data_IF_915461136448
#
_entry.id   IF_915461136448
#
_cell.length_a   1.000
_cell.length_b   1.000
_cell.length_c   1.000
_cell.angle_alpha   90.00
_cell.angle_beta   90.00
_cell.angle_gamma   90.00
#
_symmetry.space_group_name_H-M   'P 1'
#
loop_
_entity.id
_entity.type
_entity.pdbx_description
1 polymer ?
#
# COMPACT_ATOMS: atom_id res chain seq x y z
N UNK A 1 33.54 -1.47 41.10
CA UNK A 1 34.17 -0.35 40.01
C UNK A 1 34.45 -1.23 38.80
N UNK A 2 33.40 -0.78 37.78
CA UNK A 2 33.48 -1.14 36.72
C UNK A 2 35.24 -0.91 36.04
N UNK A 3 35.71 -1.62 35.19
CA UNK A 3 36.65 -1.08 35.11
C UNK A 3 37.09 0.12 33.79
N UNK A 4 37.23 0.79 34.43
CA UNK A 4 37.48 2.38 33.17
C UNK A 4 37.83 2.01 31.79
N UNK A 5 39.11 0.86 31.71
CA UNK A 5 39.46 0.30 30.69
C UNK A 5 38.25 -1.12 29.78
N UNK A 6 37.40 -1.30 30.70
CA UNK A 6 36.35 -2.17 30.05
C UNK A 6 35.51 -1.16 29.25
N UNK A 7 34.69 0.09 29.94
CA UNK A 7 34.05 0.66 29.20
C UNK A 7 34.95 1.25 28.29
N UNK A 8 35.50 1.54 27.77
CA UNK A 8 36.81 2.45 26.54
C UNK A 8 36.63 1.61 25.56
N UNK A 9 37.04 -0.38 25.86
CA UNK A 9 36.64 -1.21 24.64
C UNK A 9 35.76 -0.99 24.30
N UNK A 10 34.38 -0.99 25.25
CA UNK A 10 32.67 -1.53 24.91
C UNK A 10 32.64 -0.35 24.11
N UNK A 11 33.07 0.90 24.23
CA UNK A 11 33.01 2.28 23.59
C UNK A 11 33.85 2.50 22.10
N UNK A 12 34.71 1.42 22.34
CA UNK A 12 35.83 1.33 20.30
C UNK A 12 34.66 0.51 19.85
N UNK A 13 34.82 -0.23 20.14
CA UNK A 13 33.79 -1.42 19.48
C UNK A 13 32.48 -1.52 19.21
N UNK A 14 32.17 -0.53 20.04
CA UNK A 14 30.50 0.28 19.71
C UNK A 14 30.85 1.42 18.16
N UNK A 15 31.38 2.08 18.58
CA UNK A 15 32.14 3.17 17.32
C UNK A 15 32.20 2.90 16.11
N UNK A 16 33.40 1.05 16.12
CA UNK A 16 33.87 0.70 14.85
C UNK A 16 32.87 0.01 14.40
N UNK A 17 31.62 -0.74 15.06
CA UNK A 17 30.69 -0.82 14.42
C UNK A 17 29.20 -0.35 13.56
N UNK A 18 28.97 0.49 14.61
CA UNK A 18 28.27 1.85 14.00
C UNK A 18 29.02 2.24 12.73
N UNK A 19 30.70 2.64 12.86
CA UNK A 19 31.41 3.71 11.47
C UNK A 19 31.02 2.07 10.21
N UNK A 20 31.72 1.11 10.66
CA UNK A 20 31.38 -0.09 9.33
C UNK A 20 29.62 -0.37 8.70
N UNK A 21 28.81 -0.21 9.82
CA UNK A 21 27.51 -0.07 9.71
C UNK A 21 26.98 0.93 8.43
N UNK A 22 27.25 2.33 8.81
CA UNK A 22 27.76 3.51 8.46
C UNK A 22 27.93 3.65 6.93
N UNK A 23 29.03 2.68 6.58
CA UNK A 23 29.61 2.44 5.12
C UNK A 23 28.88 1.47 4.18
N UNK A 24 28.05 0.58 5.07
CA UNK A 24 27.64 -0.92 4.58
C UNK A 24 26.23 0.08 3.89
N UNK A 25 25.36 0.67 4.97
CA UNK A 25 23.41 1.49 4.73
C UNK A 25 24.34 2.52 3.34
N UNK A 26 25.41 3.56 3.46
CA UNK A 26 26.06 4.36 2.06
C UNK A 26 26.40 3.29 0.94
N UNK A 27 26.83 2.15 1.26
CA UNK A 27 26.98 1.20 -0.27
C UNK A 27 25.99 0.93 -1.03
N UNK A 28 25.30 0.54 0.29
CA UNK A 28 23.92 -0.19 -0.66
C UNK A 28 23.01 0.64 -0.92
N UNK A 29 22.71 2.07 -0.89
CA UNK A 29 22.44 3.16 -1.33
C UNK A 29 22.81 3.66 -2.54
N UNK A 30 24.25 4.19 -2.65
CA UNK A 30 24.61 4.10 -4.06
C UNK A 30 24.72 2.90 -5.37
N UNK A 31 25.38 1.68 -4.63
CA UNK A 31 24.81 0.52 -5.43
C UNK A 31 23.32 0.44 -6.27
N UNK A 32 22.47 0.85 -5.35
CA UNK A 32 20.88 1.51 -5.86
C UNK A 32 20.73 2.29 -7.03
N UNK A 33 21.43 3.39 -6.29
CA UNK A 33 20.57 4.78 -7.38
C UNK A 33 22.05 4.56 -7.99
N UNK A 34 22.96 3.94 -8.14
CA UNK A 34 23.88 3.85 -9.64
C UNK A 34 23.60 3.01 -10.41
N UNK A 35 22.61 1.97 -10.19
CA UNK A 35 22.63 0.80 -11.30
C UNK A 35 21.24 1.58 -11.46
N UNK A 36 20.30 2.36 -11.15
CA UNK A 36 18.78 2.85 -11.76
C UNK A 36 19.54 4.11 -12.33
N UNK A 37 20.82 4.87 -12.00
CA UNK A 37 21.25 5.93 -13.23
C UNK A 37 21.61 5.35 -14.63
N UNK A 38 22.56 3.98 -14.26
CA UNK A 38 23.16 3.29 -15.56
C UNK A 38 22.13 3.09 -16.23
N UNK A 39 21.22 2.66 -16.14
CA UNK A 39 19.66 1.80 -16.47
C UNK A 39 19.06 2.94 -17.46
N UNK A 40 18.62 4.36 -16.64
CA UNK A 40 17.85 4.83 -17.21
C UNK A 40 19.00 5.80 -18.51
N UNK A 41 20.21 6.07 -17.92
CA UNK A 41 20.97 6.30 -19.07
C UNK A 41 21.20 5.59 -20.65
N UNK A 42 21.32 4.19 -20.23
CA UNK A 42 21.83 3.22 -21.27
C UNK A 42 19.94 2.85 -22.16
N UNK A 43 18.91 3.18 -21.61
CA UNK A 43 17.83 3.61 -21.82
C UNK A 43 17.46 5.02 -22.95
N UNK A 44 18.20 5.78 -22.35
CA UNK A 44 18.43 7.29 -22.90
C UNK A 44 19.00 7.13 -24.31
N UNK A 45 20.12 6.61 -24.15
CA UNK A 45 21.06 6.25 -25.55
C UNK A 45 20.73 5.84 -26.41
N UNK A 46 19.66 4.60 -26.35
CA UNK A 46 19.67 3.50 -27.34
C UNK A 46 17.98 4.33 -27.76
N UNK A 47 17.45 5.23 -27.31
CA UNK A 47 16.39 5.85 -27.52
C UNK A 47 15.00 4.84 -27.26
N UNK A 48 13.80 5.78 -27.91
CA UNK A 48 12.30 5.45 -27.21
C UNK A 48 12.13 4.04 -27.54
N UNK A 49 12.50 3.27 -28.74
CA UNK A 49 11.52 1.92 -28.96
C UNK A 49 12.29 0.53 -28.13
N UNK A 50 13.21 0.67 -27.65
CA UNK A 50 13.98 -0.07 -26.73
C UNK A 50 14.52 0.72 -25.36
N UNK A 51 14.86 1.77 -25.15
CA UNK A 51 14.90 2.64 -24.10
C UNK A 51 13.96 2.36 -22.79
N UNK A 52 12.68 2.56 -23.39
CA UNK A 52 11.81 2.78 -22.80
C UNK A 52 11.27 1.66 -21.79
N UNK A 53 12.15 0.12 -22.34
CA UNK A 53 12.20 -1.13 -21.43
C UNK A 53 13.18 -1.01 -20.54
N UNK A 54 13.89 -0.65 -21.05
CA UNK A 54 15.80 -0.15 -20.07
C UNK A 54 15.30 0.56 -19.21
N UNK A 55 14.68 2.03 -18.83
CA UNK A 55 13.95 2.44 -18.27
C UNK A 55 12.90 2.09 -16.85
N UNK A 56 11.71 1.30 -17.78
CA UNK A 56 10.87 0.77 -16.79
C UNK A 56 11.60 -0.37 -16.00
N UNK A 57 12.55 -1.09 -16.38
CA UNK A 57 13.43 -2.25 -15.67
C UNK A 57 13.95 -1.33 -14.44
N UNK A 58 14.91 -0.10 -14.86
CA UNK A 58 15.53 0.77 -14.13
C UNK A 58 14.79 0.95 -12.43
N UNK A 59 13.57 1.15 -12.92
CA UNK A 59 12.66 1.73 -11.96
C UNK A 59 12.28 1.04 -11.02
N UNK A 60 12.11 -0.84 -11.84
CA UNK A 60 11.57 -1.88 -10.69
C UNK A 60 12.77 -2.23 -10.10
N UNK A 61 14.19 -2.08 -10.74
CA UNK A 61 15.42 -2.31 -9.86
C UNK A 61 15.39 -1.29 -8.88
N UNK A 62 15.08 -0.16 -9.18
CA UNK A 62 15.58 0.56 -7.85
C UNK A 62 14.30 0.48 -6.89
N UNK A 63 13.05 -0.06 -7.24
CA UNK A 63 11.82 -0.06 -5.88
C UNK A 63 12.37 -1.68 -5.82
N UNK A 64 12.56 -2.44 -6.40
CA UNK A 64 12.65 -4.27 -5.48
C UNK A 64 14.06 -3.92 -4.92
N UNK A 65 15.43 -3.76 -5.12
CA UNK A 65 16.54 -3.99 -4.92
C UNK A 65 17.04 -3.68 -3.33
N UNK A 66 15.86 -2.71 -2.47
CA UNK A 66 15.98 -2.56 -1.17
C UNK A 66 15.59 -3.54 -0.59
N UNK A 67 14.56 -4.34 -1.19
CA UNK A 67 14.52 -5.64 -0.51
C UNK A 67 15.37 -6.79 -0.45
N UNK A 68 15.73 -6.93 -1.11
CA UNK A 68 17.05 -7.83 -1.32
C UNK A 68 18.12 -7.21 -0.48
N UNK A 69 18.30 -5.76 -0.17
CA UNK A 69 19.81 -5.76 0.46
C UNK A 69 19.28 -4.88 1.94
N UNK A 70 18.32 -5.47 2.04
CA UNK A 70 17.58 -5.61 3.83
C UNK A 70 18.52 -6.51 4.92
N UNK A 71 19.43 -7.15 4.05
CA UNK A 71 20.66 -7.95 5.29
C UNK A 71 21.89 -6.43 5.35
N UNK A 72 21.67 -5.47 4.50
CA UNK A 72 22.42 -4.39 4.86
C UNK A 72 22.50 -3.48 5.59
N UNK A 73 21.12 -3.22 5.53
CA UNK A 73 20.35 -2.05 6.39
C UNK A 73 20.23 -2.43 7.62
N UNK A 74 20.32 -1.50 8.70
CA UNK A 74 20.60 -1.44 10.21
C UNK A 74 18.93 -1.00 10.20
N UNK A 75 18.10 -1.93 10.87
CA UNK A 75 16.51 -1.44 11.40
C UNK A 75 16.73 -0.65 12.37
N UNK A 76 17.68 -0.25 13.44
CA UNK A 76 18.37 1.10 14.48
C UNK A 76 18.45 2.40 14.13
N UNK A 77 18.33 2.43 12.25
CA UNK A 77 18.79 4.04 12.55
C UNK A 77 17.98 4.59 11.28
N UNK A 78 16.48 3.75 11.08
CA UNK A 78 15.50 4.05 10.53
C UNK A 78 14.42 4.66 11.32
N UNK A 79 14.13 6.32 11.59
CA UNK A 79 13.07 6.71 12.23
C UNK A 79 11.81 6.29 12.56
N UNK A 80 11.21 4.76 12.79
CA UNK A 80 10.18 4.03 12.05
C UNK A 80 8.79 5.33 12.13
N UNK A 81 8.60 5.47 13.42
CA UNK A 81 7.13 6.64 13.76
C UNK A 81 7.19 7.06 11.92
N UNK A 82 8.31 8.09 12.12
CA UNK A 82 8.35 9.78 11.18
C UNK A 82 8.17 8.50 9.63
N UNK A 83 9.19 7.67 9.26
CA UNK A 83 8.37 7.16 8.21
C UNK A 83 7.24 6.71 7.50
N UNK A 84 6.49 5.99 8.46
CA UNK A 84 4.98 5.62 8.50
C UNK A 84 4.30 6.96 8.20
N UNK A 85 4.34 7.98 9.21
CA UNK A 85 3.85 9.16 9.15
C UNK A 85 4.14 9.76 7.51
N UNK A 86 5.09 9.67 7.13
CA UNK A 86 5.50 10.32 5.60
C UNK A 86 4.58 9.66 4.61
N UNK A 87 5.08 8.01 4.77
CA UNK A 87 3.80 6.73 3.78
C UNK A 87 2.54 7.10 3.95
N UNK A 88 2.39 7.39 5.43
CA UNK A 88 0.63 7.44 5.77
C UNK A 88 -0.21 9.15 4.80
N UNK A 89 1.01 9.75 5.23
CA UNK A 89 0.38 11.30 4.10
C UNK A 89 0.57 11.04 2.71
N UNK A 90 1.08 10.52 1.98
CA UNK A 90 0.91 9.94 0.72
C UNK A 90 -0.18 8.83 0.18
N UNK A 91 -0.44 8.08 1.18
CA UNK A 91 -1.92 7.67 1.32
C UNK A 91 -2.85 8.41 1.46
N UNK A 92 -2.93 9.66 1.83
CA UNK A 92 -4.20 11.03 2.22
C UNK A 92 -3.98 11.17 1.06
N UNK A 93 -2.95 11.82 0.13
CA UNK A 93 -2.83 12.39 -1.20
C UNK A 93 -3.17 11.58 -2.05
N UNK A 94 -3.11 10.22 -2.12
CA UNK A 94 -3.77 9.69 -3.29
C UNK A 94 -5.57 9.50 -3.29
N UNK A 95 -5.37 9.51 -2.15
CA UNK A 95 -6.95 9.32 -2.13
C UNK A 95 -7.90 11.02 -2.03
N UNK A 96 -7.05 11.77 -1.97
CA UNK A 96 -7.05 13.09 -2.39
C UNK A 96 -7.23 13.44 -4.06
N UNK A 97 -6.25 12.74 -4.66
CA UNK A 97 -6.19 12.82 -6.05
C UNK A 97 -7.78 11.64 -6.77
N UNK A 98 -7.99 10.63 -6.04
CA UNK A 98 -8.74 9.78 -6.44
C UNK A 98 -10.15 10.50 -6.12
N UNK A 99 -10.36 11.67 -5.26
CA UNK A 99 -12.21 12.50 -5.24
C UNK A 99 -11.70 13.24 -6.09
N UNK A 100 -10.64 14.23 -6.72
CA UNK A 100 -10.55 15.08 -7.82
C UNK A 100 -11.02 14.58 -8.97
N UNK A 101 -10.39 13.63 -9.12
CA UNK A 101 -10.57 12.56 -10.24
C UNK A 101 -11.99 12.54 -10.66
N UNK A 102 -12.85 11.60 -9.59
CA UNK A 102 -14.22 11.75 -9.16
C UNK A 102 -14.50 12.64 -9.81
N UNK A 103 -14.41 13.77 -9.15
CA UNK A 103 -15.11 14.97 -9.77
C UNK A 103 -15.91 14.96 -11.06
N UNK A 104 -15.23 14.24 -12.51
CA UNK A 104 -15.76 13.98 -13.80
C UNK A 104 -16.78 13.24 -13.67
N UNK A 105 -17.25 12.80 -12.66
CA UNK A 105 -18.64 12.25 -12.78
C UNK A 105 -19.85 12.84 -12.33
N UNK A 106 -19.50 13.76 -11.86
CA UNK A 106 -20.71 15.52 -11.44
C UNK A 106 -20.73 15.88 -12.46
N UNK A 107 -21.41 15.34 -13.55
CA UNK A 107 -22.15 16.09 -14.64
C UNK A 107 -23.43 16.06 -14.67
N UNK A 108 -23.96 16.74 -16.15
CA UNK A 108 -25.29 16.55 -16.52
C UNK A 108 -25.99 15.12 -17.06
N UNK A 109 -24.39 14.89 -17.53
CA UNK A 109 -24.81 13.38 -18.30
C UNK A 109 -24.46 11.78 -17.76
N UNK A 110 -24.17 12.08 -16.27
CA UNK A 110 -24.19 11.06 -15.72
C UNK A 110 -25.22 11.09 -14.23
N UNK A 111 -26.28 9.91 -13.91
CA UNK A 111 -27.34 10.38 -12.84
C UNK A 111 -26.56 9.80 -11.39
N UNK A 112 -27.19 11.60 -10.93
CA UNK A 112 -25.93 11.89 -10.27
C UNK A 112 -25.41 10.54 -8.44
N UNK A 113 -26.85 9.51 -8.80
CA UNK A 113 -26.78 8.56 -7.89
C UNK A 113 -25.81 7.49 -8.22
N UNK A 114 -25.20 7.22 -9.21
CA UNK A 114 -24.23 6.77 -9.72
C UNK A 114 -22.51 7.53 -9.39
N UNK A 115 -23.06 8.55 -9.51
CA UNK A 115 -21.25 9.48 -9.28
C UNK A 115 -21.51 9.72 -7.44
N UNK A 116 -23.00 9.25 -6.67
CA UNK A 116 -22.59 9.20 -5.13
C UNK A 116 -21.86 7.89 -4.82
N UNK A 117 -22.52 7.02 -5.43
CA UNK A 117 -22.39 5.41 -4.75
C UNK A 117 -20.59 5.35 -5.19
N UNK A 118 -19.94 5.55 -6.10
CA UNK A 118 -18.85 5.83 -6.48
C UNK A 118 -18.01 6.49 -5.40
N UNK A 119 -18.31 7.73 -5.12
CA UNK A 119 -17.93 8.56 -3.63
C UNK A 119 -18.08 8.09 -2.65
N UNK A 120 -19.19 7.37 -2.40
CA UNK A 120 -19.29 6.94 -1.00
C UNK A 120 -18.30 5.76 -0.89
N UNK A 121 -18.26 5.32 -2.07
CA UNK A 121 -17.45 3.51 -2.09
C UNK A 121 -15.95 3.69 -1.56
N UNK A 122 -15.43 5.06 -2.25
CA UNK A 122 -14.31 5.86 -2.00
C UNK A 122 -14.02 5.94 -0.49
N UNK A 123 -15.03 6.36 -0.17
CA UNK A 123 -15.04 7.16 1.08
C UNK A 123 -14.93 5.66 2.36
N UNK A 124 -15.55 4.87 2.25
CA UNK A 124 -15.48 3.98 2.86
C UNK A 124 -14.02 2.93 2.43
N UNK A 125 -13.03 3.02 1.69
CA UNK A 125 -12.43 2.24 1.23
C UNK A 125 -11.35 3.68 2.46
N UNK A 126 -11.39 4.59 2.25
CA UNK A 126 -10.40 6.03 3.25
C UNK A 126 -11.00 5.48 4.65
N UNK A 127 -12.40 5.24 4.87
CA UNK A 127 -12.59 5.00 6.43
C UNK A 127 -12.18 3.47 6.84
N UNK A 128 -11.84 2.61 6.09
CA UNK A 128 -11.16 1.32 6.01
C UNK A 128 -9.46 1.39 6.58
N UNK A 129 -9.15 2.21 5.98
CA UNK A 129 -7.81 2.70 6.04
C UNK A 129 -7.94 3.25 6.99
N UNK A 130 -8.22 4.61 7.74
CA UNK A 130 -7.93 5.63 8.57
C UNK A 130 -8.54 4.22 9.87
N UNK A 131 -9.03 3.30 10.00
CA UNK A 131 -9.88 2.66 11.32
C UNK A 131 -8.39 1.69 11.32
N UNK A 132 -7.70 1.29 10.66
CA UNK A 132 -6.55 0.14 10.72
C UNK A 132 -5.27 1.03 11.01
N UNK A 133 -5.31 2.52 10.67
CA UNK A 133 -3.93 3.12 10.70
C UNK A 133 -3.74 3.63 11.90
N UNK A 134 -4.95 3.99 12.88
CA UNK A 134 -5.01 4.70 13.54
C UNK A 134 -5.26 3.89 15.02
N UNK A 135 -5.97 3.11 15.08
CA UNK A 135 -6.20 2.38 16.17
C UNK A 135 -5.35 1.13 16.13
N UNK A 136 -4.44 0.80 15.49
CA UNK A 136 -3.35 -0.79 15.53
C UNK A 136 -1.99 -0.40 15.58
N UNK A 137 -1.10 1.03 15.18
CA UNK A 137 0.30 0.94 14.94
C UNK A 137 0.53 1.27 16.51
N UNK A 138 1.09 0.30 16.90
CA UNK A 138 1.80 0.23 18.43
C UNK A 138 3.03 0.84 18.18
N UNK A 139 2.88 2.24 18.17
CA UNK A 139 4.12 3.47 18.01
C UNK A 139 5.72 2.63 18.90
N UNK A 140 5.53 1.21 20.11
CA UNK A 140 6.87 0.73 20.56
C UNK A 140 6.98 -0.38 20.37
N UNK A 141 6.33 -1.09 19.34
CA UNK A 141 7.02 -2.49 18.40
C UNK A 141 8.03 -2.18 17.62
N UNK A 142 9.45 -2.49 18.41
CA UNK A 142 10.54 -2.99 17.01
C UNK A 142 10.48 -4.20 16.20
N UNK A 143 9.48 -3.93 15.62
CA UNK A 143 9.75 -5.32 14.53
C UNK A 143 9.58 -4.55 13.29
N UNK A 144 10.37 -5.47 11.87
CA UNK A 144 10.66 -4.90 10.92
C UNK A 144 9.85 -4.25 9.94
N UNK A 145 9.22 -2.78 10.06
CA UNK A 145 8.44 -2.57 9.48
C UNK A 145 9.16 -1.66 7.84
N UNK A 146 10.37 -2.16 7.55
CA UNK A 146 10.32 -2.56 6.38
C UNK A 146 8.81 -3.13 5.67
N UNK A 147 7.93 -3.83 6.27
CA UNK A 147 6.74 -4.98 5.59
C UNK A 147 5.98 -3.58 6.05
N UNK A 148 5.79 -2.91 6.31
CA UNK A 148 4.94 -1.74 7.02
C UNK A 148 5.04 -0.66 5.91
N UNK A 149 6.01 -0.07 5.36
CA UNK A 149 7.03 0.62 5.04
C UNK A 149 5.73 -0.19 3.39
N UNK A 150 6.15 -1.33 2.52
CA UNK A 150 6.14 -1.55 1.78
C UNK A 150 4.08 -1.93 1.26
N UNK A 151 3.94 -2.45 2.66
CA UNK A 151 2.35 -2.32 2.94
C UNK A 151 1.83 -1.40 2.65
N UNK A 152 1.58 0.27 2.85
CA UNK A 152 1.05 1.35 2.38
C UNK A 152 1.69 1.56 1.51
N UNK A 153 2.90 0.81 0.90
CA UNK A 153 2.89 1.71 -0.77
C UNK A 153 2.29 0.41 -1.51
N UNK A 154 2.17 -0.68 -1.25
CA UNK A 154 0.88 -1.44 -1.81
C UNK A 154 -0.63 -0.96 -1.80
N UNK A 155 -0.61 -0.15 -0.89
CA UNK A 155 -1.83 0.55 -0.51
C UNK A 155 -2.49 1.91 -1.49
N UNK A 156 -0.94 2.72 -1.14
CA UNK A 156 -0.86 3.59 -2.70
C UNK A 156 -0.97 3.19 -4.17
N UNK A 157 -0.62 2.13 -4.54
CA UNK A 157 -0.43 1.48 -5.44
C UNK A 157 -2.01 1.13 -5.95
N UNK A 158 -2.95 0.78 -4.66
CA UNK A 158 -3.96 0.06 -5.26
C UNK A 158 -5.15 1.39 -5.26
N UNK A 159 -4.52 2.66 -4.61
CA UNK A 159 -5.97 3.53 -4.36
C UNK A 159 -5.30 3.97 -5.98
N UNK A 160 -4.54 4.24 -6.81
CA UNK A 160 -4.25 4.45 -7.67
C UNK A 160 -4.43 3.69 -9.04
N UNK A 161 -4.66 2.31 -9.16
CA UNK A 161 -5.24 1.52 -9.94
C UNK A 161 -6.74 1.40 -9.33
N UNK A 162 -7.10 1.50 -8.70
CA UNK A 162 -8.54 1.75 -8.34
C UNK A 162 -9.21 3.12 -8.80
N UNK A 163 -8.36 4.28 -8.66
CA UNK A 163 -8.85 5.52 -9.75
C UNK A 163 -8.92 5.53 -10.96
N UNK A 164 -7.82 4.59 -11.56
CA UNK A 164 -7.78 4.81 -13.02
C UNK A 164 -9.01 3.44 -13.35
N UNK A 165 -9.21 2.05 -12.90
CA UNK A 165 -10.30 1.78 -12.96
C UNK A 165 -11.59 2.69 -12.89
N UNK A 166 -11.89 3.15 -12.50
CA UNK A 166 -13.21 4.27 -11.58
C UNK A 166 -13.38 4.83 -13.20
N UNK A 167 -11.90 5.89 -13.53
CA UNK A 167 -11.88 6.27 -14.67
C UNK A 167 -12.68 5.85 -15.93
N UNK A 168 -11.93 4.27 -16.27
CA UNK A 168 -12.38 3.97 -17.08
C UNK A 168 -14.23 3.47 -17.41
N UNK A 169 -14.80 3.48 -16.46
CA UNK A 169 -15.61 3.42 -16.01
C UNK A 169 -16.88 4.32 -16.76
N UNK A 170 -16.38 5.33 -17.32
CA UNK A 170 -16.68 6.29 -18.03
C UNK A 170 -16.67 6.13 -19.51
N UNK A 171 -15.86 5.64 -20.09
CA UNK A 171 -15.10 5.15 -21.53
C UNK A 171 -16.08 4.49 -22.30
N UNK A 172 -16.84 4.52 -23.01
CA UNK A 172 -17.30 3.43 -23.88
C UNK A 172 -17.13 2.27 -24.57
N UNK A 173 -15.74 2.42 -24.57
CA UNK A 173 -15.38 1.48 -25.82
C UNK A 173 -14.02 0.40 -24.55
N UNK A 174 -14.22 0.79 -23.61
CA UNK A 174 -13.08 -0.09 -23.06
C UNK A 174 -13.56 -1.55 -23.42
N UNK A 175 -13.06 -2.59 -23.30
CA UNK A 175 -12.24 -3.69 -22.79
C UNK A 175 -13.22 -4.37 -21.44
N UNK A 176 -14.35 -4.66 -21.12
CA UNK A 176 -15.06 -5.08 -19.72
C UNK A 176 -14.12 -6.27 -19.74
N UNK A 177 -13.54 -6.90 -20.06
CA UNK A 177 -12.58 -8.36 -19.17
C UNK A 177 -11.45 -7.65 -18.78
N UNK A 178 -10.92 -6.39 -19.19
CA UNK A 178 -9.64 -6.10 -18.53
C UNK A 178 -10.01 -5.04 -17.83
N UNK A 179 -11.23 -4.15 -17.87
CA UNK A 179 -11.94 -3.52 -16.61
C UNK A 179 -12.22 -4.51 -15.18
N UNK A 180 -12.73 -5.80 -15.46
CA UNK A 180 -12.95 -6.65 -14.80
C UNK A 180 -11.62 -6.84 -14.01
N UNK A 181 -10.88 -7.50 -14.57
CA UNK A 181 -9.71 -7.22 -13.91
C UNK A 181 -8.62 -6.54 -12.89
N UNK A 182 -8.73 -5.71 -13.59
CA UNK A 182 -8.22 -4.36 -13.04
C UNK A 182 -8.87 -3.76 -11.77
N UNK A 183 -10.32 -3.78 -11.45
CA UNK A 183 -11.21 -3.50 -10.35
C UNK A 183 -10.82 -4.74 -9.77
N UNK A 184 -10.67 -5.93 -9.96
CA UNK A 184 -10.48 -7.14 -8.73
C UNK A 184 -9.08 -7.11 -8.42
N UNK A 185 -7.58 -7.06 -9.13
CA UNK A 185 -6.87 -6.46 -8.56
C UNK A 185 -6.54 -5.63 -7.83
N UNK A 186 -7.34 -4.42 -8.06
CA UNK A 186 -6.79 -3.40 -7.63
C UNK A 186 -7.72 -3.25 -6.15
N UNK A 187 -8.87 -4.35 -6.06
CA UNK A 187 -9.51 -4.29 -5.25
C UNK A 187 -8.30 -5.41 -3.76
N UNK A 188 -8.21 -6.16 -4.55
CA UNK A 188 -7.71 -7.14 -3.79
C UNK A 188 -6.30 -6.91 -3.12
N UNK A 189 -5.01 -6.27 -4.11
CA UNK A 189 -4.29 -5.40 -3.56
C UNK A 189 -4.61 -4.23 -2.44
N UNK A 190 -5.56 -3.31 -2.02
CA UNK A 190 -5.77 -2.81 -1.08
C UNK A 190 -5.97 -3.83 -0.19
N UNK A 191 -7.07 -4.62 -0.12
CA UNK A 191 -7.34 -5.28 0.98
C UNK A 191 -6.53 -6.23 1.79
N UNK A 192 -6.28 -6.60 0.47
CA UNK A 192 -4.60 -7.90 1.23
C UNK A 192 -3.77 -6.51 1.96
N UNK A 193 -3.17 -5.50 0.97
CA UNK A 193 -2.07 -4.90 2.15
C UNK A 193 -2.89 -4.25 3.25
N UNK A 194 -3.77 -4.44 3.40
CA UNK A 194 -4.35 -3.70 4.92
C UNK A 194 -4.45 -4.74 6.02
N UNK A 195 -4.85 -6.01 5.42
CA UNK A 195 -4.81 -7.35 6.30
C UNK A 195 -3.65 -7.61 6.41
N UNK A 196 -2.11 -7.01 5.55
CA UNK A 196 -0.89 -7.69 6.00
C UNK A 196 -0.51 -6.80 6.83
N UNK A 197 -0.66 -5.16 6.76
CA UNK A 197 -0.80 -4.46 7.86
C UNK A 197 -1.54 -4.60 9.76
N UNK A 198 -2.27 -5.83 9.85
CA UNK A 198 -3.03 -5.96 10.97
C UNK A 198 -1.74 -6.92 11.79
N UNK A 199 -0.86 -7.32 10.88
CA UNK A 199 0.12 -8.43 11.45
C UNK A 199 1.38 -7.10 12.90
N UNK A 200 1.04 -6.46 12.38
CA UNK A 200 1.69 -5.33 13.24
C UNK A 200 1.01 -4.39 14.55
N UNK A 201 -0.21 -5.55 14.85
CA UNK A 201 -1.17 -5.18 15.70
C UNK A 201 -0.98 -5.49 17.17
N UNK A 202 -1.21 -5.13 17.91
CA UNK A 202 -0.86 -5.27 19.56
C UNK A 202 -1.18 -6.93 19.67
N UNK A 203 -0.27 -7.53 20.46
CA UNK A 203 -0.48 -9.11 20.27
C UNK A 203 -1.68 -9.87 20.95
N UNK A 204 -2.56 -8.64 21.23
CA UNK A 204 -3.67 -9.19 21.25
C UNK A 204 -4.76 -9.00 20.29
N UNK A 205 -4.45 -8.94 19.28
CA UNK A 205 -5.55 -8.91 17.96
C UNK A 205 -4.75 -9.20 16.84
N UNK A 206 -3.98 -10.79 16.77
CA UNK A 206 -4.05 -12.02 15.92
C UNK A 206 -5.69 -12.12 15.09
N UNK A 207 -5.26 -12.02 13.65
CA UNK A 207 -6.52 -13.01 12.93
C UNK A 207 -6.34 -14.24 13.42
N UNK A 208 -7.86 -15.29 13.83
CA UNK A 208 -7.78 -15.93 14.20
C UNK A 208 -7.67 -16.37 12.57
N UNK A 209 -7.65 -17.80 12.28
CA UNK A 209 -7.46 -17.99 10.66
C UNK A 209 -9.03 -18.02 10.47
N UNK A 210 -10.33 -17.88 11.05
CA UNK A 210 -11.67 -17.72 10.94
C UNK A 210 -11.43 -16.41 9.94
N UNK A 211 -11.50 -15.14 10.84
CA UNK A 211 -11.79 -13.85 10.39
C UNK A 211 -10.40 -13.80 9.05
N UNK A 212 -9.59 -14.84 8.51
CA UNK A 212 -8.71 -14.60 7.12
C UNK A 212 -9.92 -15.04 6.37
N UNK A 213 -10.92 -16.33 6.60
CA UNK A 213 -11.75 -16.73 6.21
C UNK A 213 -12.89 -16.15 5.43
N UNK A 214 -13.32 -15.42 6.66
CA UNK A 214 -14.02 -14.61 7.02
C UNK A 214 -13.91 -13.35 5.66
N UNK A 215 -12.85 -12.78 5.27
CA UNK A 215 -12.29 -12.00 4.73
C UNK A 215 -12.22 -12.76 2.99
N UNK A 216 -12.20 -13.33 2.69
CA UNK A 216 -11.86 -14.64 1.50
C UNK A 216 -13.16 -14.40 1.14
N UNK A 217 -13.87 -15.34 1.92
CA UNK A 217 -15.75 -15.25 1.66
C UNK A 217 -16.26 -14.02 0.93
N UNK A 218 -16.13 -12.80 2.07
CA UNK A 218 -16.12 -11.44 1.26
C UNK A 218 -15.99 -11.10 -0.16
N UNK A 219 -14.66 -11.41 -0.61
CA UNK A 219 -13.84 -10.87 -1.37
C UNK A 219 -14.60 -11.89 -2.41
N UNK A 220 -14.69 -13.11 -2.39
CA UNK A 220 -14.85 -14.25 -3.35
C UNK A 220 -16.85 -14.17 -4.23
N UNK A 221 -17.44 -13.28 -2.91
CA UNK A 221 -19.14 -12.98 -3.00
C UNK A 221 -18.70 -11.69 -3.62
N UNK A 222 -17.88 -10.68 -3.70
CA UNK A 222 -17.78 -9.69 -4.56
C UNK A 222 -17.51 -9.74 -6.13
N UNK A 223 -16.26 -10.41 -5.71
CA UNK A 223 -16.02 -10.90 -7.28
C UNK A 223 -17.19 -11.44 -8.35
N UNK A 224 -18.26 -12.31 -7.81
CA UNK A 224 -19.44 -13.09 -8.01
C UNK A 224 -20.14 -12.26 -8.42
N UNK A 225 -20.64 -11.23 -7.45
CA UNK A 225 -21.33 -10.31 -8.17
C UNK A 225 -20.99 -9.39 -8.70
N UNK A 226 -19.28 -8.70 -9.31
CA UNK A 226 -19.35 -8.05 -10.16
C UNK A 226 -19.09 -9.06 -11.77
N UNK A 227 -18.97 -10.34 -11.48
CA UNK A 227 -19.12 -10.83 -12.57
C UNK A 227 -20.19 -10.35 -13.15
N UNK A 228 -21.33 -10.58 -12.23
CA UNK A 228 -22.81 -10.94 -12.95
C UNK A 228 -23.56 -9.44 -13.50
N UNK A 229 -22.57 -8.45 -12.63
CA UNK A 229 -23.12 -7.08 -13.10
C UNK A 229 -22.36 -5.95 -14.12
N UNK A 230 -21.19 -6.79 -14.45
CA UNK A 230 -20.10 -6.27 -15.22
C UNK A 230 -20.34 -5.55 -16.60
N UNK A 231 -22.46 -5.92 -16.67
CA UNK A 231 -22.51 -5.29 -18.23
C UNK A 231 -23.35 -3.77 -17.88
N UNK A 232 -23.65 -3.93 -16.52
CA UNK A 232 -24.26 -2.42 -16.00
C UNK A 232 -24.05 -1.52 -14.96
N UNK A 233 -23.26 -0.22 -15.81
CA UNK A 233 -22.77 0.61 -15.10
C UNK A 233 -22.71 1.30 -13.58
N UNK A 234 -24.15 1.45 -13.56
CA UNK A 234 -24.93 1.42 -12.49
C UNK A 234 -24.65 -0.27 -11.19
N UNK A 235 -24.67 -0.91 -11.72
CA UNK A 235 -24.94 -2.55 -11.02
C UNK A 235 -23.08 -2.46 -10.61
N UNK A 236 -22.02 -2.41 -11.10
CA UNK A 236 -21.08 -2.03 -11.04
C UNK A 236 -20.39 -1.11 -9.57
N UNK A 237 -20.67 0.02 -9.75
CA UNK A 237 -21.17 0.92 -8.47
C UNK A 237 -21.76 0.69 -7.27
N UNK A 238 -22.92 0.13 -7.68
CA UNK A 238 -23.71 -0.61 -6.40
C UNK A 238 -22.86 -1.57 -5.53
N UNK A 239 -22.23 -2.38 -6.57
CA UNK A 239 -21.54 -3.87 -6.10
C UNK A 239 -20.23 -3.16 -5.69
N UNK A 240 -19.77 -2.18 -5.79
CA UNK A 240 -18.22 -1.35 -5.33
C UNK A 240 -18.27 -1.07 -4.19
N UNK A 241 -20.02 -0.14 -3.69
CA UNK A 241 -20.61 0.35 -2.68
C UNK A 241 -20.70 -0.73 -1.88
N UNK A 242 -21.46 -1.72 -1.73
CA UNK A 242 -21.71 -3.10 -0.49
C UNK A 242 -20.62 -3.75 -0.32
N UNK A 243 -19.68 -3.67 -1.38
CA UNK A 243 -18.20 -4.50 -1.14
C UNK A 243 -17.44 -3.94 -0.12
N UNK A 244 -17.21 -2.59 -0.10
CA UNK A 244 -16.75 -1.40 0.75
C UNK A 244 -17.13 -1.70 1.81
N UNK A 245 -18.26 -1.43 1.91
CA UNK A 245 -19.39 -1.27 3.37
C UNK A 245 -19.10 -3.52 3.73
N UNK A 246 -19.22 -3.71 3.23
CA UNK A 246 -18.91 -5.55 4.43
C UNK A 246 -17.44 -5.05 4.63
N UNK A 247 -16.55 -5.12 3.95
CA UNK A 247 -14.99 -5.18 4.48
C UNK A 247 -14.97 -3.34 5.72
N UNK A 248 -15.42 -2.88 5.09
CA UNK A 248 -15.61 -1.50 6.78
C UNK A 248 -16.20 -2.34 7.35
N UNK A 249 -16.77 -2.67 7.90
CA UNK A 249 -17.64 -3.24 8.74
C UNK A 249 -17.45 -4.48 9.37
N UNK A 250 -16.87 -5.16 8.69
CA UNK A 250 -15.62 -6.38 9.53
C UNK A 250 -14.47 -6.05 10.18
N UNK A 251 -13.96 -4.86 9.94
CA UNK A 251 -12.84 -3.51 10.31
C UNK A 251 -13.30 -3.76 11.26
N UNK A 252 -14.39 -2.76 11.54
CA UNK A 252 -15.14 -1.90 12.21
C UNK A 252 -15.64 -2.41 13.48
N UNK A 253 -16.52 -3.25 13.59
CA UNK A 253 -16.37 -4.42 14.71
C UNK A 253 -15.14 -5.38 15.35
N UNK A 254 -14.43 -5.55 14.46
CA UNK A 254 -12.93 -5.49 14.94
C UNK A 254 -12.32 -4.75 16.11
N UNK A 255 -12.10 -3.49 15.80
CA UNK A 255 -11.57 -2.52 15.78
C UNK A 255 -12.40 -1.73 17.10
N UNK A 256 -13.39 -1.95 17.38
CA UNK A 256 -14.61 -1.86 18.44
C UNK A 256 -14.56 -2.62 19.67
N UNK A 257 -14.33 -3.87 19.18
CA UNK A 257 -14.02 -5.15 19.88
C UNK A 257 -13.07 -5.35 20.99
N UNK A 258 -12.05 -4.46 20.62
CA UNK A 258 -10.64 -4.04 21.31
C UNK A 258 -10.10 -2.94 22.39
N UNK A 259 -12.11 -2.22 22.33
CA UNK A 259 -11.78 -0.79 23.64
C UNK A 259 -12.50 -1.34 24.54
N UNK A 260 -13.20 -2.04 24.70
CA UNK A 260 -14.11 -3.07 25.60
C UNK A 260 -12.97 -3.49 26.43
N UNK A 261 -12.25 -4.49 26.05
CA UNK A 261 -11.04 -4.80 26.99
C UNK A 261 -9.67 -4.41 27.53
#
# INVERSE_FOLDING_TARGET
KINLRERTIYTKDLTVSFVKADNNDKQAFLIILGLEFILIIVGLIIGYPVGIYFCISGYIVGFILPLFLKGMFKAERVNFPHLVERVSLIVIIAFGEAIVNLTSYFNSKTPLVYAAFLFLSLVLMFASYVVLSDELIDHHQISKGFISMYSHIAIVVAILLSTVAIQYLQVQNINKTFLFFLIIFSMALYYFSLAINQVYNKSECRFSIRNLLTLLLIFALGVSYLWVVIKSKIGISICLLIWNLLFFLEFYIKGNKNEFR
#
